data_IF_317316145144
#
_entry.id   IF_317316145144
#
_cell.length_a   1.000
_cell.length_b   1.000
_cell.length_c   1.000
_cell.angle_alpha   90.00
_cell.angle_beta   90.00
_cell.angle_gamma   90.00
#
_symmetry.space_group_name_H-M   'P 1'
#
loop_
_entity.id
_entity.type
_entity.pdbx_description
1 polymer ?
#
# COMPACT_ATOMS: atom_id res chain seq x y z
N UNK A 1 10.70 -64.24 -69.15
CA UNK A 1 12.10 -63.97 -69.55
C UNK A 1 11.55 -62.39 -68.80
N UNK A 2 11.58 -62.27 -67.10
CA UNK A 2 11.47 -60.86 -66.41
C UNK A 2 12.77 -60.33 -65.68
N UNK A 3 12.48 -58.91 -66.74
CA UNK A 3 14.06 -57.83 -66.47
C UNK A 3 13.36 -57.27 -64.72
N UNK A 4 13.83 -57.83 -63.85
CA UNK A 4 13.65 -56.82 -62.34
C UNK A 4 14.43 -55.65 -62.55
N UNK A 5 13.77 -54.27 -62.22
CA UNK A 5 13.92 -53.34 -62.61
C UNK A 5 14.15 -52.49 -60.98
N UNK A 6 15.73 -52.46 -60.45
CA UNK A 6 15.72 -52.45 -59.20
C UNK A 6 16.00 -50.69 -58.89
N UNK A 7 15.23 -49.99 -59.11
CA UNK A 7 15.11 -48.46 -58.49
C UNK A 7 15.11 -48.12 -56.66
N UNK A 8 16.59 -47.86 -56.56
CA UNK A 8 17.10 -47.42 -55.25
C UNK A 8 16.18 -46.17 -55.33
N UNK A 9 15.31 -45.93 -54.50
CA UNK A 9 15.22 -44.69 -53.73
C UNK A 9 16.02 -43.68 -53.67
N UNK A 10 16.02 -42.28 -53.76
CA UNK A 10 17.18 -41.51 -53.37
C UNK A 10 16.92 -40.87 -52.45
N UNK A 11 17.27 -40.96 -51.15
CA UNK A 11 17.38 -40.53 -49.96
C UNK A 11 17.67 -38.85 -49.87
N UNK A 12 16.96 -38.08 -50.45
CA UNK A 12 16.79 -36.56 -49.82
C UNK A 12 17.54 -36.45 -48.72
N UNK A 13 18.39 -36.19 -47.55
CA UNK A 13 18.29 -35.86 -46.59
C UNK A 13 18.59 -33.96 -46.76
N UNK A 14 17.65 -33.86 -46.79
CA UNK A 14 17.56 -32.62 -46.32
C UNK A 14 17.32 -32.10 -45.14
N UNK A 15 18.59 -32.47 -44.30
CA UNK A 15 18.24 -32.07 -42.93
C UNK A 15 18.66 -30.41 -42.62
N UNK A 16 17.95 -29.58 -42.62
CA UNK A 16 18.99 -28.31 -42.05
C UNK A 16 19.21 -28.26 -40.41
N UNK A 17 20.41 -28.02 -40.29
CA UNK A 17 20.46 -27.82 -38.79
C UNK A 17 19.95 -26.95 -37.90
N UNK A 18 19.08 -27.06 -37.05
CA UNK A 18 18.10 -26.57 -36.07
C UNK A 18 19.31 -25.69 -35.48
N UNK A 19 20.04 -24.51 -35.50
CA UNK A 19 20.55 -24.12 -34.64
C UNK A 19 19.73 -23.43 -33.43
N UNK A 20 19.26 -24.25 -32.64
CA UNK A 20 19.32 -23.94 -31.15
C UNK A 20 20.27 -23.86 -30.51
N UNK A 21 20.39 -22.54 -30.13
CA UNK A 21 22.12 -22.25 -29.43
C UNK A 21 21.59 -22.86 -27.84
N UNK A 22 21.50 -24.39 -27.77
CA UNK A 22 22.32 -24.61 -26.64
C UNK A 22 23.28 -23.87 -25.59
N UNK A 23 22.58 -22.99 -24.72
CA UNK A 23 23.12 -22.12 -23.33
C UNK A 23 23.42 -23.30 -22.70
N UNK A 24 25.30 -22.97 -22.44
CA UNK A 24 26.02 -23.70 -21.56
C UNK A 24 25.56 -24.13 -20.43
N UNK A 25 25.50 -24.79 -19.33
CA UNK A 25 25.06 -24.82 -18.38
C UNK A 25 25.89 -23.92 -17.34
N UNK A 26 27.01 -23.18 -17.17
CA UNK A 26 27.35 -22.26 -16.88
C UNK A 26 27.05 -21.13 -16.95
N UNK A 27 25.76 -20.42 -18.93
CA UNK A 27 25.29 -19.65 -18.47
C UNK A 27 23.88 -19.35 -18.09
N UNK A 28 23.32 -20.75 -17.71
CA UNK A 28 22.06 -21.20 -17.45
C UNK A 28 22.05 -20.68 -15.64
N UNK A 29 23.36 -21.17 -14.70
CA UNK A 29 23.23 -20.72 -13.60
C UNK A 29 23.66 -19.51 -13.37
N UNK A 30 24.89 -18.73 -13.96
CA UNK A 30 24.86 -17.28 -14.09
C UNK A 30 23.08 -16.84 -14.32
N UNK A 31 22.27 -17.13 -15.15
CA UNK A 31 20.86 -16.05 -15.90
C UNK A 31 20.24 -16.55 -14.20
N UNK A 32 19.74 -18.12 -13.87
CA UNK A 32 19.34 -18.13 -12.57
C UNK A 32 20.12 -17.11 -11.51
N UNK A 33 21.55 -17.35 -11.24
CA UNK A 33 21.78 -16.66 -9.85
C UNK A 33 21.94 -14.71 -10.23
N UNK A 34 21.66 -14.15 -11.06
CA UNK A 34 21.43 -12.96 -11.44
C UNK A 34 19.82 -12.50 -11.17
N UNK A 35 19.03 -13.44 -11.59
CA UNK A 35 17.38 -13.46 -10.52
C UNK A 35 17.20 -13.08 -10.17
N UNK A 36 17.96 -14.48 -8.91
CA UNK A 36 17.88 -14.62 -7.12
C UNK A 36 18.24 -13.49 -6.80
N UNK A 37 19.58 -13.02 -7.40
CA UNK A 37 20.19 -11.65 -6.66
C UNK A 37 18.96 -10.27 -6.87
N UNK A 38 18.55 -10.06 -8.08
CA UNK A 38 17.42 -9.21 -8.23
C UNK A 38 16.43 -9.16 -7.63
N UNK A 39 15.92 -10.17 -7.30
CA UNK A 39 14.32 -10.27 -6.55
C UNK A 39 15.16 -10.29 -4.69
N UNK A 40 16.16 -10.71 -4.65
CA UNK A 40 16.89 -10.02 -3.47
C UNK A 40 16.55 -8.57 -2.93
N UNK A 41 17.67 -7.95 -4.00
CA UNK A 41 17.90 -6.47 -4.46
C UNK A 41 16.42 -6.11 -3.96
N UNK A 42 15.41 -5.92 -4.66
CA UNK A 42 13.91 -5.37 -4.63
C UNK A 42 13.45 -6.12 -3.54
N UNK A 43 13.35 -6.90 -2.71
CA UNK A 43 13.03 -7.00 -1.23
C UNK A 43 13.57 -6.57 -0.26
N UNK A 44 14.61 -6.26 -0.77
CA UNK A 44 15.63 -5.45 0.41
C UNK A 44 15.48 -3.35 0.31
N UNK A 45 15.30 -3.25 -1.06
CA UNK A 45 14.81 -2.00 -1.03
C UNK A 45 13.16 -1.15 -0.65
N UNK A 46 12.17 -2.46 -0.84
CA UNK A 46 11.32 -2.49 -0.24
C UNK A 46 10.99 -2.11 1.22
N UNK A 47 12.15 -3.00 2.18
CA UNK A 47 11.99 -3.30 3.20
C UNK A 47 13.44 -1.92 4.31
N UNK A 48 13.95 -1.50 3.24
CA UNK A 48 14.34 -0.09 3.71
C UNK A 48 13.61 0.84 3.77
N UNK A 49 13.22 0.97 2.42
CA UNK A 49 11.73 2.17 2.27
C UNK A 49 10.95 2.02 3.45
N UNK A 50 10.31 0.90 3.67
CA UNK A 50 9.41 0.56 4.62
C UNK A 50 9.75 1.20 6.12
N UNK A 51 11.11 1.05 6.20
CA UNK A 51 12.06 1.45 7.24
C UNK A 51 12.07 2.94 7.57
N UNK A 52 12.60 3.22 6.62
CA UNK A 52 12.46 4.93 5.89
C UNK A 52 11.62 5.62 6.89
N UNK A 53 10.33 4.80 5.98
CA UNK A 53 8.80 5.78 6.31
C UNK A 53 8.72 5.45 7.95
N UNK A 54 8.49 4.28 7.99
CA UNK A 54 8.71 4.22 9.55
C UNK A 54 9.56 4.68 10.50
N UNK A 55 10.51 5.15 10.49
CA UNK A 55 11.62 6.03 11.40
C UNK A 55 10.68 7.57 11.20
N UNK A 56 10.74 7.77 9.87
CA UNK A 56 9.90 9.55 9.81
C UNK A 56 9.10 9.18 10.04
N UNK A 57 8.20 8.42 10.84
CA UNK A 57 6.65 8.74 11.16
C UNK A 57 7.64 8.76 13.05
N UNK A 58 8.02 7.81 13.35
CA UNK A 58 8.64 8.07 14.66
C UNK A 58 9.15 9.09 14.99
N UNK A 59 9.89 10.00 14.28
CA UNK A 59 10.72 11.49 14.03
C UNK A 59 9.24 12.75 14.41
N UNK A 60 8.56 12.35 13.78
CA UNK A 60 7.58 13.20 13.42
C UNK A 60 6.74 13.33 14.95
N UNK A 61 6.09 11.84 15.11
CA UNK A 61 6.02 11.78 16.06
C UNK A 61 6.81 12.07 18.08
N UNK A 62 8.37 12.12 17.77
CA UNK A 62 8.91 12.82 18.43
C UNK A 62 9.47 14.18 18.83
N UNK A 63 8.87 14.77 17.54
CA UNK A 63 9.02 16.53 17.66
C UNK A 63 7.57 16.63 17.85
N UNK A 64 6.93 16.09 18.32
CA UNK A 64 6.06 16.74 18.98
C UNK A 64 5.38 18.00 18.41
N UNK A 65 4.08 17.83 17.44
CA UNK A 65 3.04 17.72 17.30
C UNK A 65 1.74 17.85 18.29
N UNK A 66 1.99 17.90 19.25
CA UNK A 66 1.14 17.42 20.52
C UNK A 66 -0.21 18.45 20.36
N UNK A 67 -0.77 18.16 18.96
CA UNK A 67 -1.61 18.48 18.63
C UNK A 67 -2.78 18.11 19.79
N UNK A 68 -3.73 18.63 20.69
CA UNK A 68 -4.71 18.08 21.63
C UNK A 68 -5.56 18.06 20.64
N UNK A 69 -6.68 18.09 21.30
CA UNK A 69 -8.28 18.20 20.48
C UNK A 69 -8.59 19.22 19.42
N UNK A 70 -7.79 20.50 20.40
CA UNK A 70 -7.34 21.83 19.06
C UNK A 70 -6.79 21.93 17.87
N UNK A 71 -5.95 20.55 17.36
CA UNK A 71 -5.38 20.51 16.32
C UNK A 71 -6.32 19.62 15.16
N UNK A 72 -7.23 18.96 15.86
CA UNK A 72 -7.82 18.00 14.91
C UNK A 72 -9.39 19.01 15.03
N UNK A 73 -9.68 20.00 15.60
CA UNK A 73 -10.62 20.59 15.22
C UNK A 73 -11.01 21.33 13.81
N UNK A 74 -12.41 20.99 13.03
CA UNK A 74 -12.68 21.53 11.97
C UNK A 74 -13.01 20.27 11.01
N UNK A 75 -12.81 20.52 9.58
CA UNK A 75 -13.61 19.78 8.92
C UNK A 75 -12.48 18.99 7.85
N UNK A 76 -12.16 18.06 7.72
CA UNK A 76 -11.19 16.92 6.78
C UNK A 76 -11.70 16.26 5.51
N UNK A 77 -11.12 16.58 4.46
CA UNK A 77 -11.66 15.99 3.79
C UNK A 77 -10.91 14.71 3.41
N UNK A 78 -11.44 13.05 2.95
CA UNK A 78 -11.03 12.13 3.22
C UNK A 78 -10.71 11.50 1.17
N UNK A 79 -11.81 12.06 0.94
CA UNK A 79 -12.05 11.87 -0.52
C UNK A 79 -13.31 11.07 -0.95
N UNK A 80 -13.71 11.08 -2.27
CA UNK A 80 -14.66 10.01 -2.42
C UNK A 80 -16.15 11.14 -2.02
N UNK A 81 -16.34 12.05 -1.64
CA UNK A 81 -17.63 12.86 -0.76
C UNK A 81 -17.15 12.13 0.30
N UNK A 82 -16.44 11.76 1.34
CA UNK A 82 -16.49 11.49 2.31
C UNK A 82 -15.57 13.05 3.14
N UNK A 83 -15.97 13.26 4.19
CA UNK A 83 -15.43 13.98 5.26
C UNK A 83 -15.80 13.61 7.10
N UNK A 84 -14.49 14.03 7.59
CA UNK A 84 -14.92 14.17 8.96
C UNK A 84 -14.42 14.99 9.20
N UNK A 85 -15.40 15.64 10.41
CA UNK A 85 -15.93 17.09 10.92
C UNK A 85 -15.59 16.91 12.71
N UNK A 86 -14.47 17.21 12.82
CA UNK A 86 -14.18 17.37 14.28
C UNK A 86 -14.67 18.64 15.65
N UNK A 87 -15.45 18.37 16.23
CA UNK A 87 -15.88 19.44 17.12
C UNK A 87 -14.80 19.70 18.43
N UNK A 88 -14.89 21.00 18.93
CA UNK A 88 -13.87 20.86 19.80
C UNK A 88 -14.36 20.32 21.31
N UNK A 89 -15.24 19.76 21.41
CA UNK A 89 -16.18 19.28 22.52
C UNK A 89 -15.52 17.98 22.62
N UNK A 90 -15.52 17.06 21.58
CA UNK A 90 -14.99 15.64 21.64
C UNK A 90 -16.04 15.13 20.43
N UNK A 91 -16.88 15.80 20.30
CA UNK A 91 -17.81 15.09 18.94
C UNK A 91 -17.25 15.35 18.02
N UNK A 92 -17.98 15.02 17.10
CA UNK A 92 -17.73 15.18 15.58
C UNK A 92 -18.79 14.34 14.53
N UNK A 93 -18.73 13.93 13.34
CA UNK A 93 -19.39 13.63 12.32
C UNK A 93 -18.76 13.25 10.65
N UNK A 94 -18.99 11.96 10.74
CA UNK A 94 -18.65 11.35 9.44
C UNK A 94 -19.75 11.36 8.48
N UNK A 95 -19.27 12.07 7.61
CA UNK A 95 -20.06 12.40 6.32
C UNK A 95 -19.74 11.99 4.96
N UNK A 96 -20.66 10.69 4.76
CA UNK A 96 -20.51 9.86 3.49
C UNK A 96 -21.66 10.20 2.13
N UNK A 97 -21.65 9.81 1.39
CA UNK A 97 -22.30 9.70 0.48
C UNK A 97 -24.18 9.67 0.57
N UNK A 98 -24.07 8.76 1.63
CA UNK A 98 -25.48 8.38 1.49
C UNK A 98 -25.73 8.57 3.12
N UNK A 99 -24.94 8.88 4.31
CA UNK A 99 -25.20 8.74 5.54
C UNK A 99 -24.67 10.15 6.46
N UNK A 100 -25.15 10.20 7.60
CA UNK A 100 -24.23 11.13 8.26
C UNK A 100 -24.25 10.23 9.45
N UNK A 101 -22.76 10.48 10.34
CA UNK A 101 -22.82 9.15 10.79
C UNK A 101 -21.99 10.08 12.58
N UNK A 102 -22.64 10.53 13.71
CA UNK A 102 -21.90 11.01 14.85
C UNK A 102 -21.22 10.09 15.32
N UNK A 103 -19.74 10.33 15.78
CA UNK A 103 -18.83 9.96 17.21
C UNK A 103 -18.85 10.77 18.30
N UNK A 104 -18.66 10.14 19.34
CA UNK A 104 -17.23 10.65 20.25
C UNK A 104 -15.85 10.36 19.90
N UNK A 105 -15.39 11.32 20.44
CA UNK A 105 -13.50 11.18 20.56
C UNK A 105 -13.17 11.57 21.40
N UNK A 106 -11.99 10.32 21.48
CA UNK A 106 -10.68 11.05 23.00
C UNK A 106 -9.31 11.06 22.09
N UNK A 107 -8.50 12.48 22.76
CA UNK A 107 -7.50 12.59 22.22
C UNK A 107 -6.26 12.11 23.67
N UNK A 108 -5.37 10.93 23.83
CA UNK A 108 -4.18 10.99 24.09
C UNK A 108 -3.06 10.91 23.68
N UNK A 109 -1.95 11.96 23.80
CA UNK A 109 -0.70 12.07 23.27
C UNK A 109 -1.30 12.50 21.35
N UNK A 110 -1.04 11.50 21.27
CA UNK A 110 -1.02 10.82 19.64
C UNK A 110 -2.14 10.20 18.97
N UNK A 111 -2.55 9.52 20.30
CA UNK A 111 -3.62 8.73 19.63
C UNK A 111 -5.04 9.54 19.93
N UNK A 112 -5.91 9.18 18.63
CA UNK A 112 -7.12 9.19 18.32
C UNK A 112 -8.10 8.44 18.81
N UNK A 113 -8.98 8.12 19.34
CA UNK A 113 -10.24 7.06 19.53
C UNK A 113 -10.86 7.52 19.37
N UNK A 114 -11.65 7.05 18.20
CA UNK A 114 -13.53 7.37 17.76
C UNK A 114 -14.71 6.18 18.31
N UNK A 115 -15.40 6.96 18.63
CA UNK A 115 -16.33 5.59 19.31
C UNK A 115 -17.86 6.01 18.43
N UNK A 116 -18.09 5.64 17.53
CA UNK A 116 -19.18 5.86 16.55
C UNK A 116 -20.94 5.61 17.50
N UNK A 117 -21.52 6.52 17.48
CA UNK A 117 -22.96 6.39 18.08
C UNK A 117 -23.66 5.02 17.32
N UNK A 118 -23.76 5.14 16.23
CA UNK A 118 -24.40 4.11 15.03
C UNK A 118 -23.41 2.33 15.33
N UNK A 119 -24.03 1.76 15.91
CA UNK A 119 -23.23 0.34 16.13
C UNK A 119 -23.20 -0.47 14.62
N UNK A 120 -23.39 0.20 13.91
CA UNK A 120 -23.01 -0.44 12.37
C UNK A 120 -21.81 -0.40 11.99
N UNK A 121 -20.80 0.89 13.05
CA UNK A 121 -19.88 1.55 12.20
C UNK A 121 -19.00 0.48 13.32
N UNK A 122 -17.57 0.19 13.47
CA UNK A 122 -16.77 0.04 14.10
C UNK A 122 -15.89 1.31 15.07
N UNK A 123 -16.10 0.95 16.24
CA UNK A 123 -15.03 1.67 17.30
C UNK A 123 -13.60 1.71 16.79
N UNK A 124 -12.29 2.57 16.79
CA UNK A 124 -11.47 2.67 16.64
C UNK A 124 -10.20 3.04 16.87
N UNK A 125 -9.24 2.76 17.25
CA UNK A 125 -7.93 3.99 17.88
C UNK A 125 -6.85 3.90 16.25
N UNK A 126 -6.55 5.00 16.80
CA UNK A 126 -5.91 5.81 15.19
C UNK A 126 -4.42 6.54 16.30
N UNK A 127 -3.29 6.51 15.53
CA UNK A 127 -2.31 7.11 15.45
C UNK A 127 -2.47 7.99 14.66
N UNK A 128 -2.56 9.72 15.04
CA UNK A 128 -2.73 10.73 14.12
C UNK A 128 -1.61 11.70 14.33
N UNK A 129 -1.53 12.32 13.03
CA UNK A 129 -0.65 13.68 12.81
C UNK A 129 -1.14 14.90 12.27
N UNK A 130 -0.87 16.10 12.71
CA UNK A 130 -1.84 17.20 12.20
C UNK A 130 -0.18 18.23 11.75
N UNK A 131 0.02 18.18 10.35
CA UNK A 131 1.03 19.05 9.75
C UNK A 131 0.74 19.73 8.34
N UNK A 132 0.75 20.71 8.61
CA UNK A 132 0.41 21.84 6.42
C UNK A 132 -0.86 21.49 6.25
N UNK A 133 -1.74 21.15 7.69
CA UNK A 133 -3.83 21.38 7.14
C UNK A 133 -3.74 20.08 6.31
N UNK A 134 -2.68 18.50 6.50
CA UNK A 134 -3.02 17.52 6.37
C UNK A 134 -2.86 16.80 7.75
N UNK A 135 -4.15 15.64 7.70
CA UNK A 135 -4.21 15.21 9.13
C UNK A 135 -4.18 13.77 8.74
N UNK A 136 -2.86 13.05 8.80
CA UNK A 136 -2.52 11.51 8.93
C UNK A 136 -2.91 11.02 9.68
N UNK A 137 -4.13 9.67 9.51
CA UNK A 137 -4.30 8.83 10.86
C UNK A 137 -3.92 7.36 10.25
N UNK A 138 -3.12 6.94 11.19
CA UNK A 138 -2.76 5.59 11.24
C UNK A 138 -3.77 4.34 11.93
N UNK A 139 -4.15 3.52 11.06
CA UNK A 139 -5.37 2.28 12.38
C UNK A 139 -4.39 1.83 12.92
N UNK A 140 -4.83 1.76 14.26
CA UNK A 140 -4.48 0.87 15.43
C UNK A 140 -5.85 -0.61 15.56
N UNK A 141 -5.73 -0.52 17.00
CA UNK A 141 -7.01 -1.27 17.34
C UNK A 141 -8.55 -0.94 16.84
N UNK A 142 -8.83 -2.20 16.76
CA UNK A 142 -9.99 -1.87 15.92
C UNK A 142 -10.59 -1.46 14.67
N UNK A 143 -9.51 -0.93 14.20
CA UNK A 143 -9.57 -0.97 12.38
C UNK A 143 -8.97 -1.86 11.48
N UNK A 144 -8.33 -1.77 10.25
CA UNK A 144 -8.01 -2.20 9.38
C UNK A 144 -6.48 -2.43 9.33
N UNK A 145 -5.86 -1.54 10.20
CA UNK A 145 -4.53 -1.18 10.21
C UNK A 145 -4.22 -0.15 9.07
N UNK A 146 -4.98 0.40 8.22
CA UNK A 146 -4.90 1.21 6.91
C UNK A 146 -4.47 2.68 7.58
N UNK A 147 -3.66 3.34 6.47
CA UNK A 147 -2.86 5.03 6.72
C UNK A 147 -4.29 5.60 5.82
N UNK A 148 -4.89 6.66 6.24
CA UNK A 148 -5.73 7.37 5.88
C UNK A 148 -5.19 9.23 5.83
N UNK A 149 -4.86 9.79 4.40
CA UNK A 149 -4.32 10.62 4.57
C UNK A 149 -5.80 11.66 4.27
N UNK A 150 -6.22 13.05 5.28
CA UNK A 150 -7.45 13.99 5.10
C UNK A 150 -6.61 15.49 4.33
N UNK A 151 -7.06 16.25 3.65
CA UNK A 151 -7.09 17.61 4.11
C UNK A 151 -8.09 18.51 4.57
N UNK A 152 -7.35 19.14 5.16
CA UNK A 152 -7.97 20.32 5.93
C UNK A 152 -9.33 21.47 4.69
N UNK A 153 -10.42 21.64 5.49
CA UNK A 153 -10.98 22.31 4.43
C UNK A 153 -10.97 23.62 5.94
N UNK A 154 -11.09 24.46 4.97
CA UNK A 154 -10.90 26.37 5.19
C UNK A 154 -12.61 26.47 5.08
N UNK A 155 -13.43 27.08 5.85
CA UNK A 155 -14.37 27.56 5.74
C UNK A 155 -14.49 28.94 5.19
N UNK A 156 -14.54 28.99 4.49
CA UNK A 156 -14.85 30.58 3.71
C UNK A 156 -15.86 31.99 5.14
#
# INVERSE_FOLDING_TARGET
MNEYNNQKPIYSSNTRPSGGRYLSETERFRRRKKRQQQLMIKRGIVGLVALAILILIIVLIAKGCSGGSDALAGKWYMGGSTYYEFDDDGTGTLILPNSIDEFSYKVKKNKLQIDYKDSSLTDGTYTFIVEDGKLTLIGGEGTSGDTYELIKIEND
#
